data_IF_556532444819
#
_entry.id   IF_556532444819
#
_cell.length_a   1.000
_cell.length_b   1.000
_cell.length_c   1.000
_cell.angle_alpha   90.00
_cell.angle_beta   90.00
_cell.angle_gamma   90.00
#
_symmetry.space_group_name_H-M   'P 1'
#
loop_
_entity.id
_entity.type
_entity.pdbx_description
1 polymer ?
#
# COMPACT_ATOMS: atom_id res chain seq x y z
N UNK A 1 -8.61 8.03 65.74
CA UNK A 1 -7.57 7.56 65.41
C UNK A 1 -6.41 7.66 66.12
N UNK A 2 -5.35 7.00 66.11
CA UNK A 2 -3.52 7.20 66.97
C UNK A 2 -2.94 8.28 66.04
N UNK A 3 -2.33 9.06 65.88
CA UNK A 3 -1.25 10.11 65.44
C UNK A 3 -0.55 9.38 64.99
N UNK A 4 -0.08 7.69 64.64
CA UNK A 4 0.37 6.97 63.81
C UNK A 4 -0.66 6.48 62.59
N UNK A 5 -1.74 6.31 62.74
CA UNK A 5 -2.53 5.95 61.94
C UNK A 5 -2.84 7.60 60.96
N UNK A 6 -2.77 8.20 61.14
CA UNK A 6 -2.86 9.63 59.95
C UNK A 6 -1.51 10.15 59.23
N UNK A 7 -0.65 9.78 60.29
CA UNK A 7 1.02 9.56 59.24
C UNK A 7 1.07 8.49 57.92
N UNK A 8 0.48 7.13 58.62
CA UNK A 8 0.77 6.45 57.70
C UNK A 8 -0.74 6.70 55.98
N UNK A 9 -1.64 7.38 56.83
CA UNK A 9 -2.73 7.98 55.84
C UNK A 9 -2.14 9.11 54.80
N UNK A 10 -1.33 9.96 55.42
CA UNK A 10 -0.33 10.61 54.62
C UNK A 10 0.50 10.36 53.87
N UNK A 11 1.28 9.39 54.25
CA UNK A 11 2.20 8.81 53.34
C UNK A 11 2.12 7.78 52.29
N UNK A 12 0.89 7.81 52.31
CA UNK A 12 0.07 6.70 51.31
C UNK A 12 -0.17 7.34 50.08
N UNK A 13 -0.74 8.57 50.68
CA UNK A 13 -1.27 9.85 49.79
C UNK A 13 -0.09 10.34 48.67
N UNK A 14 1.23 10.97 49.61
CA UNK A 14 2.30 11.21 49.26
C UNK A 14 2.58 10.20 47.91
N UNK A 15 2.80 8.92 48.10
CA UNK A 15 3.18 7.72 47.40
C UNK A 15 2.08 8.05 46.29
N UNK A 16 1.05 7.91 46.85
CA UNK A 16 -0.19 7.91 44.89
C UNK A 16 0.20 9.07 44.82
N UNK A 17 0.39 10.31 45.19
CA UNK A 17 0.58 11.62 43.89
C UNK A 17 2.10 11.44 43.61
N UNK A 18 3.15 10.96 44.30
CA UNK A 18 4.27 10.85 43.56
C UNK A 18 3.83 10.17 42.52
N UNK A 19 3.34 8.76 42.20
CA UNK A 19 2.87 7.86 40.72
C UNK A 19 2.77 8.99 40.13
N UNK A 20 1.34 9.17 40.61
CA UNK A 20 0.22 10.44 39.46
C UNK A 20 1.29 11.25 38.82
N UNK A 21 2.22 11.77 39.88
CA UNK A 21 3.12 12.54 38.91
C UNK A 21 3.86 12.13 38.01
N UNK A 22 4.77 11.36 38.25
CA UNK A 22 5.52 10.33 37.25
C UNK A 22 4.95 9.88 36.17
N UNK A 23 3.26 9.44 36.17
CA UNK A 23 2.86 8.97 34.62
C UNK A 23 2.13 11.03 33.99
N UNK A 24 1.79 11.53 34.75
CA UNK A 24 1.52 12.59 33.89
C UNK A 24 2.72 13.11 33.53
N UNK A 25 4.17 13.06 34.20
CA UNK A 25 5.42 13.88 33.34
C UNK A 25 5.27 13.18 31.88
N UNK A 26 5.43 11.60 32.12
CA UNK A 26 5.70 10.88 31.10
C UNK A 26 4.90 10.75 29.96
N UNK A 27 3.45 10.88 29.82
CA UNK A 27 2.33 11.72 28.84
C UNK A 27 2.70 13.28 28.55
N UNK A 28 3.32 13.88 28.94
CA UNK A 28 3.40 15.27 28.64
C UNK A 28 4.82 15.21 28.07
N UNK A 29 5.98 14.42 28.36
CA UNK A 29 6.89 14.03 27.75
C UNK A 29 6.66 13.95 26.15
N UNK A 30 5.68 12.77 26.20
CA UNK A 30 6.05 11.85 25.02
C UNK A 30 4.26 12.79 24.15
N UNK A 31 4.20 13.71 24.62
CA UNK A 31 3.04 14.60 23.18
C UNK A 31 2.91 14.57 22.40
N UNK A 32 4.45 14.72 21.64
CA UNK A 32 4.91 15.20 20.50
C UNK A 32 5.32 13.81 20.04
N UNK A 33 5.29 12.41 20.28
CA UNK A 33 5.56 11.32 20.19
C UNK A 33 4.94 10.56 19.62
N UNK A 34 5.16 9.90 17.98
CA UNK A 34 3.93 10.05 17.18
C UNK A 34 3.97 8.24 17.44
N UNK A 35 2.25 8.03 17.54
CA UNK A 35 1.64 6.61 18.14
C UNK A 35 1.61 6.30 19.49
N UNK A 36 1.94 7.53 20.12
CA UNK A 36 1.63 7.74 21.75
C UNK A 36 0.61 7.09 22.09
N UNK A 37 1.02 6.31 23.39
CA UNK A 37 -0.94 6.38 23.76
C UNK A 37 -0.29 6.22 25.30
N UNK A 38 -1.05 7.51 25.40
CA UNK A 38 -0.73 7.97 27.55
C UNK A 38 -1.12 7.50 28.22
N UNK A 39 -0.85 7.15 29.09
CA UNK A 39 -1.16 6.44 30.52
C UNK A 39 -2.09 6.95 31.93
N UNK A 40 -2.61 6.23 32.87
CA UNK A 40 -3.45 6.73 33.86
C UNK A 40 -3.02 5.80 34.92
N UNK A 41 -3.41 6.36 36.23
CA UNK A 41 -2.63 5.28 37.29
C UNK A 41 -4.06 5.54 37.69
N UNK A 42 -4.46 4.05 38.26
CA UNK A 42 -5.65 3.20 38.89
C UNK A 42 -5.24 3.19 40.29
N UNK A 43 -6.17 4.08 40.95
CA UNK A 43 -5.55 4.19 42.67
C UNK A 43 -7.09 2.95 43.50
N UNK A 44 -6.71 2.20 44.23
CA UNK A 44 -7.86 1.77 45.57
C UNK A 44 -7.27 1.98 46.65
N UNK A 45 -8.38 1.98 47.73
CA UNK A 45 -8.19 2.43 49.05
C UNK A 45 -7.39 0.65 49.51
N UNK A 46 -6.79 1.17 50.95
CA UNK A 46 -6.61 0.22 51.72
C UNK A 46 -7.30 -0.19 52.61
N UNK A 47 -7.27 -1.50 52.80
CA UNK A 47 -8.04 -2.13 53.30
C UNK A 47 -8.69 -1.55 55.04
N UNK A 48 -9.76 -1.21 55.20
CA UNK A 48 -10.72 -0.57 56.28
C UNK A 48 -10.29 -1.38 57.42
N UNK A 49 -9.77 -0.11 58.62
CA UNK A 49 -10.38 -1.07 59.83
C UNK A 49 -11.25 -0.45 60.34
N UNK A 50 -12.14 -1.78 61.42
CA UNK A 50 -13.10 -1.99 62.13
C UNK A 50 -13.11 -0.98 63.54
N UNK A 51 -13.77 -0.22 63.75
CA UNK A 51 -13.60 0.19 65.39
C UNK A 51 -15.18 -0.43 65.83
N UNK A 52 -14.82 -1.42 66.81
CA UNK A 52 -16.20 -1.74 67.67
C UNK A 52 -16.52 -0.44 68.72
N UNK A 53 -17.42 0.11 68.13
CA UNK A 53 -18.15 1.15 69.35
C UNK A 53 -19.99 0.64 68.95
N UNK A 54 -20.68 1.33 69.99
CA UNK A 54 -22.54 1.22 69.44
C UNK A 54 -22.57 1.50 68.58
N UNK A 55 -24.00 1.22 68.61
CA UNK A 55 -24.14 -0.31 67.70
C UNK A 55 -24.09 0.37 66.04
N UNK A 56 -23.00 -0.14 65.48
CA UNK A 56 -22.88 0.25 64.23
C UNK A 56 -21.73 -0.04 63.82
N UNK A 57 -21.17 -0.69 62.59
CA UNK A 57 -19.89 -1.15 62.13
C UNK A 57 -19.01 0.45 61.62
N UNK A 58 -18.29 1.18 62.27
CA UNK A 58 -17.49 2.52 62.07
C UNK A 58 -16.52 1.87 61.33
N UNK A 59 -15.84 2.10 59.67
CA UNK A 59 -14.82 1.98 59.65
C UNK A 59 -14.07 3.08 59.30
N UNK A 60 -12.69 3.16 59.63
CA UNK A 60 -12.17 4.11 59.50
C UNK A 60 -10.84 3.64 58.09
N UNK A 61 -10.89 4.51 57.07
CA UNK A 61 -9.70 4.58 56.49
C UNK A 61 -8.45 4.79 56.20
N UNK A 62 -7.26 3.57 55.87
CA UNK A 62 -6.07 3.49 56.03
C UNK A 62 -5.28 3.91 54.96
N UNK A 63 -5.92 4.88 53.63
CA UNK A 63 -5.46 5.40 53.19
C UNK A 63 -5.08 5.01 51.42
N UNK A 64 -4.53 5.69 50.72
CA UNK A 64 -4.78 4.67 48.92
C UNK A 64 -3.06 4.03 48.28
N UNK A 65 -3.43 3.10 47.49
CA UNK A 65 -2.31 2.67 46.90
C UNK A 65 -2.32 3.13 45.45
N UNK A 66 -1.34 2.92 44.68
CA UNK A 66 -1.22 2.63 43.44
C UNK A 66 -1.88 1.23 42.78
N UNK A 67 -2.58 0.92 42.14
CA UNK A 67 -2.53 -0.46 42.31
C UNK A 67 -2.19 -0.73 40.70
N UNK A 68 -2.45 -0.21 39.74
CA UNK A 68 -1.83 -0.23 38.49
C UNK A 68 -1.92 0.97 37.81
N UNK A 69 -0.82 0.92 36.17
CA UNK A 69 -1.02 1.89 35.15
C UNK A 69 -1.80 1.21 34.07
N UNK A 70 -2.66 1.69 33.94
CA UNK A 70 -3.55 1.69 32.98
C UNK A 70 -3.13 2.36 31.44
N UNK A 71 -2.77 2.34 30.14
CA UNK A 71 -2.10 2.36 29.05
C UNK A 71 -4.07 2.68 28.20
N UNK A 72 -4.32 4.37 27.76
CA UNK A 72 -5.52 4.70 27.24
C UNK A 72 -4.89 4.32 25.81
N UNK A 73 -5.50 3.59 24.72
CA UNK A 73 -5.48 3.16 23.51
C UNK A 73 -6.34 3.80 22.77
N UNK A 74 -7.40 4.64 23.03
CA UNK A 74 -7.87 5.85 22.09
C UNK A 74 -7.11 5.86 21.39
N UNK A 75 -7.85 6.10 19.99
CA UNK A 75 -6.79 7.17 18.60
C UNK A 75 -6.69 8.24 18.48
N UNK A 76 -5.52 9.02 18.42
CA UNK A 76 -5.14 10.23 18.28
C UNK A 76 -5.91 10.78 17.32
N UNK A 77 -5.24 12.12 16.92
CA UNK A 77 -5.76 12.79 15.56
C UNK A 77 -4.87 12.46 14.45
N UNK A 78 -4.69 12.37 13.29
CA UNK A 78 -4.34 12.12 12.76
C UNK A 78 -3.25 13.12 12.07
N UNK A 79 -2.41 13.16 11.26
CA UNK A 79 -1.37 14.48 10.75
C UNK A 79 -1.12 13.92 9.36
N UNK A 80 -1.61 14.19 8.08
CA UNK A 80 -0.99 14.34 7.20
C UNK A 80 0.40 14.60 6.77
N UNK A 81 1.10 13.88 6.12
CA UNK A 81 2.42 14.41 6.06
C UNK A 81 2.75 14.60 4.44
N UNK A 82 2.18 14.03 3.87
CA UNK A 82 2.95 13.92 2.20
C UNK A 82 3.40 12.88 1.76
N UNK A 83 4.36 11.75 2.82
CA UNK A 83 5.08 11.38 2.38
C UNK A 83 4.60 9.82 2.62
N UNK A 84 4.59 8.92 1.17
CA UNK A 84 3.53 7.89 0.94
C UNK A 84 4.47 6.13 1.83
N UNK A 85 5.35 6.63 2.67
CA UNK A 85 5.44 5.41 3.61
C UNK A 85 5.09 6.12 5.08
N UNK A 86 4.71 6.96 5.34
CA UNK A 86 3.94 7.34 6.73
C UNK A 86 3.06 6.51 6.68
N UNK A 87 2.21 5.55 7.68
CA UNK A 87 0.55 4.82 7.55
C UNK A 87 0.40 5.27 8.60
N UNK A 88 -0.93 5.62 8.48
CA UNK A 88 -1.47 5.79 10.30
C UNK A 88 -2.83 4.80 10.33
N UNK A 89 -3.02 4.11 11.22
CA UNK A 89 -4.08 3.25 11.52
C UNK A 89 -5.34 4.01 12.15
N UNK A 90 -6.50 3.80 11.22
CA UNK A 90 -7.86 4.23 11.90
C UNK A 90 -9.02 3.53 12.35
N UNK A 91 -8.56 3.34 13.80
CA UNK A 91 -9.20 2.62 14.56
C UNK A 91 -8.67 1.49 15.06
N UNK A 92 -8.91 0.06 15.23
CA UNK A 92 -8.50 -0.90 16.31
C UNK A 92 -7.47 -1.46 15.41
N UNK A 93 -6.07 -2.13 16.35
CA UNK A 93 -5.28 -2.48 15.24
C UNK A 93 -4.12 -2.15 15.84
N UNK A 94 -2.92 -3.06 15.45
CA UNK A 94 -1.44 -2.70 15.53
C UNK A 94 -0.48 -2.98 14.67
N UNK A 95 0.47 -2.06 14.06
CA UNK A 95 1.30 -2.57 12.93
C UNK A 95 2.21 -3.96 13.35
N UNK A 96 2.58 -4.33 12.83
CA UNK A 96 3.58 -5.62 13.31
C UNK A 96 4.31 -6.02 12.89
N UNK A 97 5.88 -5.87 13.35
CA UNK A 97 6.73 -5.94 12.74
C UNK A 97 7.66 -6.81 13.50
N UNK A 98 8.69 -7.17 12.81
CA UNK A 98 9.68 -8.26 13.29
C UNK A 98 11.28 -7.65 12.87
N UNK A 99 12.02 -8.21 14.37
CA UNK A 99 13.80 -7.63 14.31
C UNK A 99 13.75 -8.26 15.81
N UNK A 100 14.74 -7.37 16.26
CA UNK A 100 15.58 -7.22 16.78
C UNK A 100 15.41 -6.32 17.60
N UNK A 101 15.06 -5.82 19.60
CA UNK A 101 14.80 -4.88 20.44
C UNK A 101 15.48 -5.61 21.53
N UNK A 102 16.46 -4.76 21.88
CA UNK A 102 17.05 -5.08 22.81
C UNK A 102 18.01 -6.46 23.77
N UNK A 103 18.24 -7.09 22.55
CA UNK A 103 18.45 -8.43 22.57
C UNK A 103 17.06 -9.49 22.19
N UNK A 104 16.03 -9.10 22.01
CA UNK A 104 15.26 -10.51 22.28
C UNK A 104 15.29 -9.99 20.01
N UNK A 105 14.83 -11.56 20.18
CA UNK A 105 14.20 -11.87 18.17
C UNK A 105 13.07 -11.72 18.53
N UNK A 106 11.80 -11.21 18.16
CA UNK A 106 10.40 -11.24 18.26
C UNK A 106 9.57 -10.19 17.41
N UNK A 107 8.51 -10.85 17.39
CA UNK A 107 7.35 -9.68 16.86
C UNK A 107 6.55 -9.00 17.43
N UNK A 108 6.82 -7.47 17.13
CA UNK A 108 6.54 -6.62 17.85
C UNK A 108 5.49 -5.83 17.34
N UNK A 109 4.44 -4.93 18.15
CA UNK A 109 3.32 -4.31 17.44
C UNK A 109 3.66 -2.71 18.06
N UNK A 110 3.29 -2.00 16.95
CA UNK A 110 3.44 -0.22 17.25
C UNK A 110 2.05 0.01 16.80
N UNK A 111 1.98 1.34 17.02
CA UNK A 111 0.78 2.41 16.75
C UNK A 111 1.92 3.63 15.62
N UNK A 112 3.31 3.53 15.19
CA UNK A 112 3.78 4.23 14.94
C UNK A 112 4.18 3.86 13.55
N UNK A 113 3.71 4.61 12.26
CA UNK A 113 3.93 4.05 11.44
C UNK A 113 4.55 5.35 10.36
N UNK A 114 5.88 5.53 10.99
CA UNK A 114 6.99 5.73 10.09
C UNK A 114 7.88 4.83 10.06
N UNK A 115 7.57 4.79 8.56
CA UNK A 115 8.33 3.52 7.78
C UNK A 115 9.38 3.95 6.51
N UNK A 116 10.30 3.43 6.27
CA UNK A 116 11.03 3.60 5.35
C UNK A 116 11.85 2.66 4.33
N UNK A 117 12.07 2.82 3.19
CA UNK A 117 12.77 1.44 3.13
C UNK A 117 13.87 1.50 2.99
N UNK A 118 14.60 0.11 3.48
CA UNK A 118 15.81 -0.06 3.97
C UNK A 118 16.86 -0.33 2.86
N UNK A 119 18.02 -0.27 2.89
CA UNK A 119 18.90 -1.02 1.96
C UNK A 119 18.79 -1.91 1.24
N UNK A 120 17.90 -3.38 1.90
CA UNK A 120 17.78 -4.81 1.35
C UNK A 120 16.20 -3.86 0.54
N UNK A 121 15.90 -3.24 0.82
CA UNK A 121 14.09 -2.20 -0.06
C UNK A 121 13.19 -3.45 0.99
N UNK A 122 13.26 -4.09 2.48
CA UNK A 122 11.89 -3.70 3.13
C UNK A 122 11.42 -2.66 3.83
N UNK A 123 10.41 -2.65 3.85
CA UNK A 123 9.79 -1.46 4.52
C UNK A 123 9.85 -1.71 6.54
N UNK A 124 11.06 -1.31 6.88
CA UNK A 124 11.43 -1.16 7.85
C UNK A 124 11.44 0.35 9.07
N UNK A 125 10.89 0.30 10.19
CA UNK A 125 10.67 1.47 11.13
C UNK A 125 12.24 2.19 11.35
N UNK A 126 12.01 3.59 11.73
CA UNK A 126 13.52 3.78 12.37
C UNK A 126 14.42 3.18 13.15
N UNK A 127 13.98 1.85 14.23
CA UNK A 127 14.64 1.33 15.00
C UNK A 127 15.15 -0.31 13.99
N UNK A 128 14.65 0.29 12.94
CA UNK A 128 15.12 -1.33 11.90
C UNK A 128 14.64 -2.63 12.10
N UNK A 129 13.34 -2.18 12.53
CA UNK A 129 12.08 -3.56 12.82
C UNK A 129 11.38 -3.13 10.98
N UNK A 130 11.04 -4.42 10.73
CA UNK A 130 10.81 -4.66 9.36
C UNK A 130 9.04 -5.03 9.47
N UNK A 131 8.37 -4.34 8.71
CA UNK A 131 7.17 -4.25 8.69
C UNK A 131 6.92 -5.97 7.84
N UNK A 132 5.33 -6.69 8.89
CA UNK A 132 5.33 -7.94 8.40
C UNK A 132 3.77 -7.34 7.91
N UNK A 133 3.98 -8.15 6.50
CA UNK A 133 2.27 -8.22 6.03
C UNK A 133 2.08 -9.61 4.89
N UNK A 134 1.67 -9.79 3.96
CA UNK A 134 1.55 -10.73 2.81
C UNK A 134 2.21 -9.99 1.62
N UNK A 135 2.67 -10.76 1.43
CA UNK A 135 3.42 -10.37 -0.19
C UNK A 135 3.04 -10.55 -1.29
N UNK A 136 3.33 -10.14 -2.64
CA UNK A 136 2.40 -10.57 -3.33
C UNK A 136 3.67 -11.13 -4.82
N UNK A 137 2.57 -11.92 -5.15
CA UNK A 137 3.81 -12.52 -6.39
C UNK A 137 3.98 -11.41 -7.20
N UNK A 138 5.32 -11.73 -7.69
CA UNK A 138 6.13 -10.64 -8.60
C UNK A 138 5.15 -10.96 -10.06
N UNK A 139 4.85 -12.37 -10.42
CA UNK A 139 4.54 -13.14 -11.68
C UNK A 139 2.79 -12.73 -12.08
N UNK A 140 2.24 -13.12 -10.78
CA UNK A 140 0.63 -12.89 -11.24
C UNK A 140 -0.34 -11.65 -10.35
N UNK A 141 0.90 -10.98 -9.25
CA UNK A 141 0.71 -9.79 -8.29
C UNK A 141 -0.58 -10.29 -7.54
N UNK A 142 -1.09 -11.16 -7.33
CA UNK A 142 -1.85 -12.06 -6.32
C UNK A 142 -1.08 -12.38 -4.94
N UNK A 143 -1.58 -11.72 -3.77
CA UNK A 143 -1.51 -11.40 -2.79
C UNK A 143 -1.47 -12.79 -1.76
N UNK A 144 -0.18 -13.29 -1.31
CA UNK A 144 -0.05 -14.63 -0.53
C UNK A 144 -0.68 -14.57 0.93
N UNK A 145 -1.08 -15.65 1.48
CA UNK A 145 -1.71 -15.74 2.39
C UNK A 145 -0.51 -15.99 3.94
N UNK A 146 1.04 -16.14 3.58
CA UNK A 146 1.81 -16.34 4.87
C UNK A 146 2.28 -14.98 4.77
N UNK A 147 2.84 -14.98 6.37
CA UNK A 147 2.86 -13.52 6.67
C UNK A 147 4.70 -12.97 6.73
N UNK A 148 4.95 -12.60 5.93
CA UNK A 148 6.74 -12.08 6.20
C UNK A 148 6.99 -10.75 6.18
N UNK A 149 8.25 -10.74 6.06
CA UNK A 149 8.92 -9.03 6.37
C UNK A 149 7.98 -8.63 4.58
N UNK A 150 7.67 -7.22 4.43
CA UNK A 150 7.63 -6.99 2.96
C UNK A 150 8.41 -6.09 2.43
N UNK A 151 8.89 -6.79 1.23
CA UNK A 151 10.19 -6.31 0.21
C UNK A 151 9.91 -5.30 -0.56
N UNK A 152 9.38 -4.30 -0.85
CA UNK A 152 9.24 -3.15 -1.79
C UNK A 152 10.05 -2.95 -2.70
N UNK A 153 11.26 -2.32 -1.97
CA UNK A 153 12.20 -1.36 -2.79
C UNK A 153 12.98 -2.05 -3.67
N UNK A 154 13.38 -3.35 -4.00
CA UNK A 154 14.61 -4.01 -4.64
C UNK A 154 13.63 -4.70 -5.85
N UNK A 155 12.62 -4.31 -5.87
CA UNK A 155 11.57 -5.27 -7.26
C UNK A 155 11.42 -4.59 -8.55
N UNK A 156 11.97 -5.36 -9.67
CA UNK A 156 11.62 -4.75 -10.86
C UNK A 156 10.75 -5.32 -11.22
N UNK A 157 9.74 -4.77 -11.96
CA UNK A 157 8.69 -5.03 -13.15
C UNK A 157 9.12 -6.09 -13.85
N UNK A 158 8.67 -7.41 -14.10
CA UNK A 158 9.31 -7.76 -15.05
C UNK A 158 8.86 -7.84 -16.32
N UNK A 159 9.52 -8.01 -17.49
CA UNK A 159 8.76 -7.26 -19.02
C UNK A 159 8.00 -8.24 -19.51
N UNK A 160 7.26 -7.55 -19.94
CA UNK A 160 5.44 -8.27 -20.87
C UNK A 160 5.82 -8.03 -22.41
N UNK A 161 5.48 -9.60 -23.11
CA UNK A 161 5.84 -9.35 -24.20
C UNK A 161 4.39 -9.08 -24.68
N UNK A 162 4.51 -8.21 -25.84
CA UNK A 162 2.69 -7.43 -26.72
C UNK A 162 2.22 -8.45 -27.16
N UNK A 163 1.13 -8.90 -26.74
CA UNK A 163 0.06 -9.88 -27.27
C UNK A 163 -1.26 -9.07 -28.10
N UNK A 164 -1.37 -7.99 -27.65
CA UNK A 164 -2.50 -7.06 -28.16
C UNK A 164 -1.78 -5.57 -29.00
N UNK A 165 -2.32 -5.45 -29.82
CA UNK A 165 -2.11 -4.84 -30.95
C UNK A 165 -3.20 -3.81 -31.22
N UNK A 166 -3.41 -2.70 -30.28
CA UNK A 166 -5.07 -1.90 -31.22
C UNK A 166 -4.44 -0.82 -32.25
N UNK A 167 -5.21 -0.93 -33.55
CA UNK A 167 -4.67 0.35 -34.24
C UNK A 167 -5.86 0.71 -34.83
N UNK A 168 -6.23 2.26 -34.14
CA UNK A 168 -7.15 3.08 -35.40
C UNK A 168 -6.54 3.67 -36.48
N UNK A 169 -6.86 3.44 -37.37
CA UNK A 169 -6.28 4.51 -38.93
C UNK A 169 -7.64 4.42 -39.86
N UNK A 170 -7.29 6.03 -40.23
CA UNK A 170 -8.20 6.29 -41.31
C UNK A 170 -7.51 6.29 -42.75
N UNK A 171 -7.72 5.41 -43.29
CA UNK A 171 -7.30 5.09 -44.45
C UNK A 171 -8.42 5.76 -46.01
N UNK A 172 -7.55 6.87 -46.57
CA UNK A 172 -7.93 7.77 -47.52
C UNK A 172 -8.70 6.80 -48.74
N UNK A 173 -10.08 7.35 -49.13
CA UNK A 173 -10.02 6.10 -50.51
C UNK A 173 -9.62 6.82 -51.93
N UNK A 174 -9.47 8.09 -51.35
CA UNK A 174 -8.70 8.58 -53.00
C UNK A 174 -7.64 8.32 -53.21
N UNK A 175 -6.62 7.49 -52.43
CA UNK A 175 -5.66 6.64 -52.86
C UNK A 175 -5.35 5.92 -53.98
N UNK A 176 -4.11 6.19 -54.76
CA UNK A 176 -4.05 5.39 -56.30
C UNK A 176 -4.28 3.88 -55.46
N UNK A 177 -5.12 3.08 -56.21
CA UNK A 177 -5.71 1.63 -56.15
C UNK A 177 -4.66 0.83 -57.09
N UNK A 178 -3.92 0.03 -56.59
CA UNK A 178 -2.94 -0.49 -56.41
C UNK A 178 -3.27 -1.98 -57.67
N UNK A 179 -4.59 -2.13 -57.31
CA UNK A 179 -5.46 -3.25 -57.68
C UNK A 179 -5.22 -4.75 -57.16
N UNK A 180 -6.27 -5.30 -57.44
CA UNK A 180 -6.33 -6.84 -56.67
C UNK A 180 -5.79 -7.76 -57.07
N UNK A 181 -4.97 -7.49 -55.45
CA UNK A 181 -4.13 -8.83 -55.32
C UNK A 181 -2.65 -8.18 -55.39
N UNK A 182 -2.66 -6.69 -55.47
CA UNK A 182 -1.27 -6.54 -55.09
C UNK A 182 -0.62 -6.77 -54.18
N UNK A 183 0.26 -6.54 -53.76
CA UNK A 183 1.39 -7.28 -52.95
C UNK A 183 2.70 -6.24 -52.62
N UNK A 184 3.10 -6.19 -51.05
CA UNK A 184 3.89 -5.34 -50.82
C UNK A 184 5.30 -6.30 -51.24
N UNK A 185 5.97 -5.30 -51.99
CA UNK A 185 7.36 -5.69 -52.21
C UNK A 185 8.49 -5.27 -51.68
N UNK A 186 9.30 -6.42 -50.18
CA UNK A 186 10.03 -6.20 -48.81
C UNK A 186 11.15 -5.99 -49.43
N UNK A 187 11.76 -5.83 -50.40
CA UNK A 187 13.14 -5.98 -51.15
C UNK A 187 14.42 -4.50 -50.32
N UNK A 188 13.83 -3.39 -50.06
CA UNK A 188 13.61 -2.71 -49.35
C UNK A 188 12.64 -1.39 -48.89
N UNK A 189 13.40 -0.53 -48.04
CA UNK A 189 12.26 0.64 -47.42
C UNK A 189 11.51 1.39 -48.68
N UNK A 190 12.57 1.79 -49.74
CA UNK A 190 12.22 2.52 -50.48
C UNK A 190 11.25 1.70 -51.60
N UNK A 191 11.63 0.80 -52.12
CA UNK A 191 10.28 0.02 -52.49
C UNK A 191 9.16 -0.50 -51.98
N UNK A 192 9.00 -0.47 -50.62
CA UNK A 192 7.85 -1.17 -49.86
C UNK A 192 7.29 0.34 -49.56
N UNK A 193 7.92 1.61 -49.63
CA UNK A 193 7.15 2.64 -49.78
C UNK A 193 6.41 3.31 -50.99
N UNK A 194 6.93 2.94 -52.39
CA UNK A 194 6.55 2.96 -53.30
C UNK A 194 5.27 1.71 -53.83
N UNK A 195 5.36 0.60 -53.34
CA UNK A 195 4.29 -0.58 -53.32
C UNK A 195 2.99 -0.35 -52.16
N UNK A 196 3.08 0.87 -51.22
CA UNK A 196 2.27 0.75 -50.45
C UNK A 196 1.56 2.10 -50.48
N UNK A 197 0.40 2.19 -49.84
CA UNK A 197 -0.54 4.01 -50.29
C UNK A 197 -0.52 4.53 -48.87
N UNK A 198 -0.02 3.96 -47.72
CA UNK A 198 0.27 4.30 -46.31
C UNK A 198 1.10 3.32 -45.31
N UNK A 199 1.92 3.71 -44.38
CA UNK A 199 2.55 3.25 -43.38
C UNK A 199 2.18 4.25 -42.28
N UNK A 200 2.91 2.79 -41.41
CA UNK A 200 2.76 3.51 -39.94
C UNK A 200 3.53 2.48 -38.91
N UNK A 201 4.19 3.04 -37.71
CA UNK A 201 5.27 2.00 -37.43
C UNK A 201 5.00 1.98 -35.80
N UNK A 202 4.83 1.13 -35.36
CA UNK A 202 4.52 0.82 -34.09
C UNK A 202 5.77 -0.43 -33.60
N UNK A 203 5.80 -0.17 -32.03
CA UNK A 203 7.12 -0.68 -31.07
C UNK A 203 6.60 -1.78 -30.54
N UNK A 204 6.77 -2.94 -30.69
CA UNK A 204 6.81 -4.13 -30.02
C UNK A 204 7.49 -5.04 -28.90
N UNK A 205 7.51 -4.82 -27.44
CA UNK A 205 8.28 -5.59 -27.08
C UNK A 205 8.68 -7.57 -27.10
N UNK A 206 9.56 -7.78 -26.91
CA UNK A 206 9.79 -8.99 -26.66
C UNK A 206 9.68 -9.82 -25.09
N UNK A 207 9.77 -11.30 -24.62
CA UNK A 207 9.69 -11.38 -23.59
C UNK A 207 10.77 -11.31 -22.56
N UNK A 208 11.76 -10.93 -23.18
CA UNK A 208 13.43 -10.56 -22.37
C UNK A 208 12.98 -8.93 -22.02
N UNK A 209 12.18 -8.02 -22.66
CA UNK A 209 12.03 -6.32 -22.34
C UNK A 209 12.62 -5.55 -23.88
N UNK A 210 13.09 -6.01 -24.92
CA UNK A 210 13.96 -5.61 -25.68
C UNK A 210 12.46 -4.55 -26.78
N UNK A 211 12.92 -3.77 -27.48
CA UNK A 211 12.13 -3.26 -27.65
C UNK A 211 12.06 -3.08 -29.51
N UNK A 212 11.32 -3.77 -30.13
CA UNK A 212 11.29 -3.91 -31.77
C UNK A 212 10.54 -3.11 -32.54
N UNK A 213 10.73 -2.84 -33.53
CA UNK A 213 9.93 -1.65 -34.46
C UNK A 213 9.07 -2.77 -35.69
N UNK A 214 8.13 -2.66 -35.94
CA UNK A 214 7.13 -3.45 -36.34
C UNK A 214 6.33 -2.11 -37.84
N UNK A 215 7.11 -2.14 -38.97
CA UNK A 215 6.42 -1.04 -39.83
C UNK A 215 5.02 -1.84 -40.69
N UNK A 216 3.96 -1.54 -40.46
CA UNK A 216 2.56 -1.48 -41.43
C UNK A 216 2.41 -0.95 -42.01
N UNK A 217 2.35 -1.67 -43.63
CA UNK A 217 2.15 -1.22 -44.74
C UNK A 217 0.99 -1.46 -44.92
N UNK A 218 0.29 -0.50 -45.71
CA UNK A 218 -1.52 -0.59 -46.43
C UNK A 218 -1.13 -0.54 -47.85
N UNK A 219 -2.14 -0.96 -48.56
CA UNK A 219 -2.37 -1.31 -49.56
C UNK A 219 -3.63 -0.84 -50.03
N UNK A 220 -3.86 -0.11 -51.00
CA UNK A 220 -5.40 0.17 -51.57
C UNK A 220 -5.66 -0.72 -52.82
N UNK A 221 -6.34 -1.92 -52.38
CA UNK A 221 -6.83 -2.39 -53.76
C UNK A 221 -7.47 -2.57 -54.51
N UNK A 222 -8.51 -2.27 -53.81
CA UNK A 222 -9.76 -1.90 -54.88
C UNK A 222 -10.72 -1.25 -53.98
N UNK A 223 -11.71 -0.37 -54.44
CA UNK A 223 -13.28 0.38 -53.72
C UNK A 223 -13.63 -0.51 -52.49
N UNK A 224 -13.08 0.27 -51.58
CA UNK A 224 -13.17 -0.13 -49.86
C UNK A 224 -12.64 -1.52 -49.47
N UNK A 225 -12.02 -2.05 -50.57
CA UNK A 225 -10.96 -2.87 -50.03
C UNK A 225 -9.34 -2.25 -50.07
N UNK A 226 -8.43 -2.58 -48.75
CA UNK A 226 -7.46 -2.63 -48.48
C UNK A 226 -6.37 -3.84 -47.75
N UNK A 227 -5.82 -4.22 -48.15
CA UNK A 227 -4.55 -5.32 -47.59
C UNK A 227 -3.77 -4.50 -46.48
N UNK A 228 -3.14 -5.15 -45.52
CA UNK A 228 -2.46 -4.37 -44.18
C UNK A 228 -1.04 -5.51 -44.30
N UNK A 229 0.03 -5.52 -44.27
CA UNK A 229 0.84 -5.66 -43.94
C UNK A 229 2.06 -5.61 -42.99
N UNK A 230 2.34 -6.45 -42.24
CA UNK A 230 3.32 -6.18 -40.95
C UNK A 230 4.66 -6.74 -41.31
N UNK A 231 5.85 -6.00 -41.05
CA UNK A 231 7.02 -5.97 -41.90
C UNK A 231 8.06 -5.57 -40.21
N UNK A 232 8.93 -6.99 -40.06
CA UNK A 232 10.25 -6.57 -39.39
C UNK A 232 11.63 -6.56 -40.19
N UNK A 233 12.71 -5.91 -39.95
CA UNK A 233 13.79 -6.48 -39.96
C UNK A 233 14.47 -7.61 -39.47
N UNK A 234 14.80 -8.68 -40.67
CA UNK A 234 14.91 -9.93 -40.83
C UNK A 234 16.43 -10.15 -39.36
N UNK A 235 17.16 -8.80 -39.51
CA UNK A 235 18.40 -9.36 -39.02
C UNK A 235 17.62 -9.61 -37.26
N UNK A 236 16.23 -9.36 -36.75
CA UNK A 236 15.53 -9.01 -35.45
C UNK A 236 15.08 -10.43 -35.15
N UNK A 237 14.70 -11.41 -35.91
CA UNK A 237 13.89 -12.54 -35.87
C UNK A 237 15.04 -13.65 -35.91
N UNK A 238 14.46 -15.05 -35.18
CA UNK A 238 15.14 -15.92 -34.65
C UNK A 238 14.73 -17.11 -36.20
N UNK A 239 15.48 -17.79 -36.31
CA UNK A 239 16.57 -17.35 -36.98
C UNK A 239 17.05 -16.71 -37.93
N UNK A 240 18.00 -15.41 -38.05
CA UNK A 240 18.73 -14.73 -38.58
C UNK A 240 18.38 -15.04 -40.02
N UNK A 241 17.38 -15.02 -40.62
CA UNK A 241 17.37 -15.33 -42.32
C UNK A 241 18.68 -14.40 -43.25
N UNK A 242 18.89 -14.63 -44.36
CA UNK A 242 19.95 -13.48 -45.08
C UNK A 242 18.53 -12.16 -45.96
N UNK A 243 18.53 -11.51 -45.89
CA UNK A 243 17.42 -10.15 -46.33
C UNK A 243 17.58 -9.30 -45.64
N UNK A 244 17.00 -8.40 -46.12
CA UNK A 244 16.19 -7.14 -45.18
C UNK A 244 15.34 -6.88 -44.40
N UNK A 245 14.21 -7.23 -44.65
CA UNK A 245 13.12 -7.20 -44.32
C UNK A 245 12.11 -8.49 -44.70
N UNK A 246 11.38 -9.04 -43.41
CA UNK A 246 10.48 -10.16 -43.43
C UNK A 246 8.71 -9.59 -43.17
N UNK A 247 8.13 -9.96 -44.09
CA UNK A 247 6.84 -10.11 -43.76
C UNK A 247 6.50 -10.78 -42.87
N UNK A 248 6.32 -10.33 -41.58
CA UNK A 248 5.56 -11.69 -40.12
C UNK A 248 3.79 -11.49 -40.49
N UNK A 249 2.82 -10.98 -41.01
CA UNK A 249 2.05 -10.76 -41.02
C UNK A 249 1.25 -10.78 -42.26
N UNK A 250 -0.14 -10.59 -42.84
CA UNK A 250 -0.80 -9.81 -43.40
C UNK A 250 -2.54 -9.88 -43.72
N UNK A 251 -2.90 -9.04 -43.88
CA UNK A 251 -4.56 -9.31 -43.92
C UNK A 251 -5.50 -8.26 -44.67
N UNK A 252 -6.50 -8.32 -44.70
CA UNK A 252 -7.46 -7.63 -45.43
C UNK A 252 -8.82 -6.91 -44.56
N UNK A 253 -8.53 -5.57 -44.57
CA UNK A 253 -9.73 -4.42 -44.16
C UNK A 253 -10.96 -4.48 -44.81
N UNK A 254 -11.99 -4.38 -44.97
CA UNK A 254 -13.42 -4.07 -45.66
C UNK A 254 -14.11 -2.50 -45.25
N UNK A 255 -14.43 -1.88 -46.10
CA UNK A 255 -14.84 -0.89 -45.82
C UNK A 255 -16.88 -0.63 -46.08
N UNK A 256 -17.69 -0.03 -45.81
CA UNK A 256 -18.63 0.09 -46.28
C UNK A 256 -18.98 1.40 -47.11
N UNK A 257 -19.84 1.87 -48.06
CA UNK A 257 -19.98 2.65 -48.77
C UNK A 257 -19.99 4.52 -47.60
N UNK A 258 -20.35 3.90 -46.56
CA UNK A 258 -20.34 5.17 -45.30
C UNK A 258 -18.39 5.33 -44.80
N UNK A 259 -17.53 4.30 -45.44
CA UNK A 259 -16.68 4.68 -44.77
C UNK A 259 -16.39 4.22 -43.32
N UNK A 260 -17.16 3.14 -42.87
CA UNK A 260 -16.76 2.24 -41.19
C UNK A 260 -16.35 0.85 -42.05
N UNK A 261 -15.48 0.21 -40.74
CA UNK A 261 -15.15 -0.99 -41.11
C UNK A 261 -16.00 -1.66 -40.85
N UNK A 262 -15.74 -2.85 -41.84
CA UNK A 262 -17.25 -4.00 -42.22
C UNK A 262 -16.48 -5.77 -41.74
N UNK A 263 -15.04 -5.89 -42.45
CA UNK A 263 -14.57 -7.23 -41.75
C UNK A 263 -13.08 -6.87 -41.74
N UNK A 264 -12.74 -7.60 -41.01
CA UNK A 264 -10.66 -7.52 -41.12
C UNK A 264 -11.08 -9.03 -41.16
N UNK A 265 -9.91 -9.41 -42.08
CA UNK A 265 -9.07 -10.68 -41.87
C UNK A 265 -7.83 -10.79 -40.87
N UNK A 266 -7.73 -11.80 -39.95
CA UNK A 266 -6.90 -11.69 -39.26
C UNK A 266 -5.61 -12.70 -40.42
N UNK A 267 -4.53 -12.75 -39.97
CA UNK A 267 -3.18 -13.02 -40.20
C UNK A 267 -3.22 -14.98 -39.93
N UNK A 268 -3.19 -15.58 -41.40
CA UNK A 268 -2.72 -16.45 -41.30
C UNK A 268 -1.42 -17.20 -40.38
N UNK A 269 -1.65 -18.38 -39.90
CA UNK A 269 -2.46 -19.33 -40.19
C UNK A 269 -3.92 -19.55 -38.95
N UNK A 270 -4.00 -18.58 -38.13
CA UNK A 270 -4.85 -18.42 -37.01
C UNK A 270 -5.54 -16.84 -36.63
N UNK A 271 -6.49 -16.60 -35.41
CA UNK A 271 -6.19 -15.48 -35.25
C UNK A 271 -5.36 -14.35 -34.74
N UNK A 272 -4.22 -15.03 -34.03
CA UNK A 272 -3.16 -14.31 -33.78
C UNK A 272 -1.85 -14.48 -35.22
N UNK A 273 -1.01 -13.47 -34.80
CA UNK A 273 0.40 -13.67 -35.24
C UNK A 273 1.65 -14.28 -34.67
N UNK A 274 1.88 -15.19 -34.65
CA UNK A 274 2.99 -16.10 -34.29
C UNK A 274 4.66 -15.53 -34.46
N UNK A 275 5.07 -15.12 -33.91
CA UNK A 275 6.47 -14.31 -34.21
C UNK A 275 7.52 -15.00 -32.88
N UNK A 276 8.96 -15.22 -33.66
CA UNK A 276 9.79 -14.89 -32.86
C UNK A 276 11.20 -14.11 -33.12
N UNK A 277 11.19 -13.29 -32.11
CA UNK A 277 12.62 -12.12 -32.20
C UNK A 277 13.69 -13.14 -31.73
N UNK A 278 14.96 -12.45 -31.86
CA UNK A 278 16.12 -12.77 -31.60
C UNK A 278 16.66 -13.51 -30.36
N UNK A 279 17.01 -14.71 -29.89
CA UNK A 279 16.98 -15.07 -28.29
C UNK A 279 16.20 -14.83 -27.62
N UNK A 280 14.79 -14.33 -28.01
CA UNK A 280 13.32 -14.53 -27.38
C UNK A 280 12.23 -15.83 -27.65
N UNK A 281 11.51 -15.75 -26.74
CA UNK A 281 10.77 -16.91 -26.78
C UNK A 281 9.75 -16.37 -27.88
N UNK A 282 9.32 -17.37 -28.65
CA UNK A 282 7.88 -17.02 -29.21
C UNK A 282 6.96 -16.47 -28.54
N UNK A 283 6.17 -15.28 -29.22
CA UNK A 283 4.79 -14.81 -28.71
C UNK A 283 3.63 -14.49 -29.92
N UNK A 284 2.56 -14.50 -29.57
CA UNK A 284 1.27 -14.63 -30.21
C UNK A 284 0.38 -12.95 -30.24
N UNK A 285 0.62 -11.87 -31.59
CA UNK A 285 0.27 -11.00 -31.33
C UNK A 285 -1.21 -10.89 -32.47
N UNK A 286 -2.20 -10.47 -31.40
CA UNK A 286 -3.39 -10.09 -31.99
C UNK A 286 -3.69 -8.59 -32.70
N UNK A 287 -4.46 -8.44 -33.46
CA UNK A 287 -4.34 -7.34 -33.93
C UNK A 287 -5.77 -7.09 -34.10
N UNK A 288 -6.37 -5.27 -33.14
CA UNK A 288 -7.40 -4.58 -32.37
C UNK A 288 -7.86 -3.72 -33.72
N UNK A 289 -8.49 -3.79 -34.58
CA UNK A 289 -9.00 -2.83 -35.78
C UNK A 289 -10.27 -1.62 -35.20
N UNK A 290 -10.70 -2.49 -34.18
CA UNK A 290 -11.77 -1.65 -33.76
C UNK A 290 -12.80 -2.78 -33.87
N UNK A 291 -14.14 -2.30 -34.01
CA UNK A 291 -15.73 -2.91 -33.58
C UNK A 291 -16.06 -2.89 -34.85
N UNK A 292 -15.75 -4.22 -36.36
CA UNK A 292 -16.15 -4.01 -37.11
C UNK A 292 -17.80 -4.83 -37.32
N UNK A 293 -18.52 -4.19 -37.94
CA UNK A 293 -20.00 -4.57 -38.52
C UNK A 293 -19.86 -5.77 -38.81
N UNK A 294 -19.53 -6.66 -39.14
CA UNK A 294 -19.80 -7.99 -39.91
C UNK A 294 -18.91 -9.29 -38.80
N UNK A 295 -17.93 -8.59 -38.81
CA UNK A 295 -16.70 -9.67 -38.25
C UNK A 295 -16.99 -9.78 -36.31
N UNK A 296 -17.46 -8.80 -36.12
CA UNK A 296 -17.82 -8.88 -34.55
C UNK A 296 -18.66 -8.47 -34.04
N UNK A 297 -19.69 -9.48 -34.98
CA UNK A 297 -21.32 -9.00 -35.38
C UNK A 297 -21.71 -10.55 -34.03
N UNK A 298 -22.00 -10.42 -33.01
CA UNK A 298 -22.96 -11.27 -32.19
C UNK A 298 -23.82 -11.71 -31.63
N UNK A 299 -24.58 -12.79 -32.20
CA UNK A 299 -25.74 -13.54 -31.87
C UNK A 299 -26.74 -12.40 -32.52
N UNK A 300 -25.99 -12.08 -34.06
CA UNK A 300 -27.26 -11.24 -34.71
C UNK A 300 -27.18 -9.99 -34.88
N UNK A 301 -26.70 -9.54 -33.39
CA UNK A 301 -26.31 -8.32 -33.31
C UNK A 301 -24.91 -7.33 -34.15
N UNK A 302 -25.16 -6.49 -35.16
CA UNK A 302 -24.46 -6.41 -35.60
C UNK A 302 -22.94 -5.58 -34.82
N UNK A 303 -21.98 -5.73 -35.33
CA UNK A 303 -20.45 -4.51 -34.99
C UNK A 303 -20.83 -2.61 -34.81
N UNK A 304 -21.00 -1.95 -34.36
CA UNK A 304 -20.76 -0.55 -34.25
C UNK A 304 -19.71 -0.38 -35.49
N UNK A 305 -18.88 -0.63 -36.30
CA UNK A 305 -18.06 -0.20 -37.16
C UNK A 305 -17.51 0.90 -36.67
N UNK A 306 -17.48 1.10 -35.32
CA UNK A 306 -15.93 2.48 -34.67
C UNK A 306 -14.13 1.75 -34.59
N UNK A 307 -13.50 2.46 -35.06
CA UNK A 307 -11.78 2.26 -35.12
C UNK A 307 -11.62 2.44 -36.29
N UNK A 308 -10.73 1.82 -36.88
CA UNK A 308 -10.47 1.85 -38.42
C UNK A 308 -11.19 2.48 -39.47
N UNK A 309 -11.29 3.72 -40.16
CA UNK A 309 -12.26 4.02 -40.60
C UNK A 309 -11.56 4.48 -42.21
N UNK A 310 -12.34 4.72 -43.79
CA UNK A 310 -12.35 4.56 -44.47
C UNK A 310 -12.73 6.32 -45.37
N UNK A 311 -12.49 7.37 -44.64
CA UNK A 311 -12.75 8.56 -44.91
C UNK A 311 -12.10 9.24 -46.01
N UNK A 312 -12.70 10.21 -47.00
CA UNK A 312 -12.02 11.09 -47.77
C UNK A 312 -11.31 12.19 -47.23
N UNK A 313 -10.53 11.68 -46.33
CA UNK A 313 -9.27 12.49 -45.35
C UNK A 313 -8.00 11.96 -45.72
N UNK A 314 -7.05 12.52 -45.29
CA UNK A 314 -5.43 12.03 -45.31
C UNK A 314 -5.39 11.20 -44.55
N UNK A 315 -5.13 10.11 -45.24
CA UNK A 315 -4.23 8.84 -44.19
C UNK A 315 -3.78 9.28 -43.08
N UNK A 316 -4.18 8.46 -41.97
CA UNK A 316 -3.17 8.97 -40.57
C UNK A 316 -3.69 8.19 -39.56
N UNK A 317 -2.74 7.82 -38.30
CA UNK A 317 -3.09 6.56 -37.36
C UNK A 317 -3.79 8.03 -36.35
N UNK A 318 -5.26 7.30 -35.89
CA UNK A 318 -5.34 8.15 -34.52
C UNK A 318 -5.37 7.28 -33.22
N UNK A 319 -5.23 5.65 -33.21
CA UNK A 319 -4.91 5.33 -32.05
C UNK A 319 -3.78 4.38 -32.53
N UNK A 320 -2.73 4.50 -31.59
CA UNK A 320 -1.82 3.06 -31.47
C UNK A 320 -1.28 2.83 -29.99
N UNK A 321 -1.52 1.53 -29.93
CA UNK A 321 -1.58 1.11 -28.45
C UNK A 321 -0.75 -0.59 -28.30
N UNK A 322 -0.21 -0.59 -27.11
CA UNK A 322 -0.01 -2.16 -27.43
C UNK A 322 0.20 -2.39 -26.03
N UNK A 323 0.64 -3.50 -25.21
CA UNK A 323 -0.12 -4.12 -23.80
C UNK A 323 1.25 -4.64 -23.27
N UNK A 324 2.23 -4.90 -24.45
CA UNK A 324 4.15 -5.20 -24.09
C UNK A 324 4.25 -3.43 -23.25
N UNK A 325 5.58 -4.27 -22.64
CA UNK A 325 6.70 -3.05 -21.95
C UNK A 325 8.29 -3.88 -21.52
N UNK A 326 8.91 -2.98 -21.80
CA UNK A 326 10.09 -3.51 -20.65
C UNK A 326 10.10 -3.74 -19.85
N UNK A 327 11.08 -4.20 -19.06
CA UNK A 327 11.65 -4.26 -17.57
C UNK A 327 11.41 -2.78 -16.81
N UNK A 328 11.26 -2.33 -15.65
CA UNK A 328 11.15 -0.93 -14.80
C UNK A 328 11.18 -1.50 -13.96
N UNK A 329 11.84 -0.15 -12.83
CA UNK A 329 12.24 0.34 -12.01
C UNK A 329 10.96 0.54 -10.82
N UNK A 330 10.88 0.21 -9.59
CA UNK A 330 9.96 1.03 -8.84
C UNK A 330 10.29 2.34 -8.88
N UNK A 331 8.94 3.52 -9.74
CA UNK A 331 9.65 5.40 -8.70
C UNK A 331 8.01 5.81 -7.62
N UNK A 332 6.99 5.00 -7.75
CA UNK A 332 6.45 5.15 -6.10
C UNK A 332 5.29 4.33 -5.62
N UNK A 333 5.43 4.33 -4.55
CA UNK A 333 4.76 3.51 -3.49
C UNK A 333 3.33 3.97 -2.94
N UNK A 334 2.20 3.29 -3.29
CA UNK A 334 1.47 4.10 -2.81
C UNK A 334 0.12 2.50 -2.01
N UNK A 335 -0.26 2.98 -0.67
CA UNK A 335 -1.33 2.03 -0.05
C UNK A 335 -2.42 2.20 0.24
N UNK A 336 -3.15 1.45 -0.24
CA UNK A 336 -4.81 1.19 0.22
C UNK A 336 -5.13 1.52 1.31
N UNK A 337 -6.82 1.23 1.51
CA UNK A 337 -7.19 1.61 3.12
C UNK A 337 -7.39 0.21 3.45
N UNK A 338 -7.67 -0.59 2.48
CA UNK A 338 -6.95 -2.42 2.91
C UNK A 338 -5.83 -3.17 2.97
N UNK A 339 -4.62 -1.53 2.69
CA UNK A 339 -3.95 -2.40 3.18
C UNK A 339 -2.65 -2.97 2.12
N UNK A 340 -3.39 -3.10 0.99
CA UNK A 340 -2.81 -3.29 -0.40
C UNK A 340 -1.41 -2.07 -0.67
N UNK A 341 -0.29 -3.00 -1.04
CA UNK A 341 0.65 -2.07 -1.52
C UNK A 341 0.65 -1.82 -2.97
N UNK A 342 1.03 -0.71 -3.99
CA UNK A 342 0.50 -0.50 -4.97
C UNK A 342 2.00 -0.19 -5.25
N UNK A 343 3.00 -0.52 -6.59
CA UNK A 343 3.91 -0.06 -6.90
C UNK A 343 3.83 0.54 -8.40
N UNK A 344 3.99 1.95 -8.34
CA UNK A 344 4.23 2.13 -9.65
C UNK A 344 5.90 2.19 -10.51
N UNK A 345 6.18 1.23 -11.63
CA UNK A 345 7.16 1.24 -12.02
C UNK A 345 7.73 2.07 -13.44
N UNK A 346 8.73 2.56 -13.91
CA UNK A 346 9.41 2.96 -14.58
C UNK A 346 8.40 2.76 -16.21
N UNK A 347 8.14 2.07 -16.88
CA UNK A 347 7.88 1.22 -17.39
C UNK A 347 5.95 1.79 -17.96
N UNK A 348 5.41 2.46 -16.52
CA UNK A 348 3.88 2.47 -16.58
C UNK A 348 2.93 1.72 -16.18
N UNK A 349 3.73 0.34 -15.68
CA UNK A 349 3.35 -0.77 -14.87
C UNK A 349 3.06 -0.46 -13.79
N UNK A 350 1.40 -1.16 -13.05
CA UNK A 350 1.44 -1.04 -11.66
C UNK A 350 0.95 -2.37 -11.24
N UNK A 351 1.40 -2.32 -10.29
CA UNK A 351 1.06 -3.93 -9.47
C UNK A 351 1.23 -4.08 -8.25
N UNK A 352 0.08 -4.84 -7.57
CA UNK A 352 0.87 -5.10 -5.99
C UNK A 352 1.94 -5.55 -5.73
N UNK A 353 2.41 -5.33 -4.79
CA UNK A 353 3.71 -5.52 -4.49
C UNK A 353 3.26 -6.28 -2.97
N UNK A 354 2.23 -6.10 -2.21
CA UNK A 354 1.76 -7.10 -1.02
C UNK A 354 0.84 -6.17 -0.19
N UNK A 355 0.35 -7.23 0.85
CA UNK A 355 -0.60 -6.54 1.95
C UNK A 355 -0.04 -5.99 3.02
N UNK A 356 -0.31 -4.81 3.91
CA UNK A 356 -0.07 -5.08 5.09
C UNK A 356 -0.37 -5.90 6.27
N UNK A 357 0.01 -6.33 7.18
CA UNK A 357 -0.69 -7.61 8.01
C UNK A 357 -0.97 -6.47 9.44
N UNK A 358 -1.89 -6.27 9.82
CA UNK A 358 -2.54 -6.03 11.58
C UNK A 358 -2.55 -7.14 12.38
N UNK A 359 -2.64 -6.78 13.35
CA UNK A 359 -2.79 -7.69 14.78
C UNK A 359 -3.92 -6.55 15.60
N UNK A 360 -5.09 -7.33 16.48
CA UNK A 360 -5.74 -6.61 17.21
C UNK A 360 -5.57 -7.78 18.27
N UNK A 361 -5.95 -6.97 19.54
CA UNK A 361 -5.84 -7.44 20.68
C UNK A 361 -7.08 -7.27 21.76
N UNK A 362 -7.40 -8.60 22.67
CA UNK A 362 -8.50 -8.08 23.35
C UNK A 362 -8.51 -7.15 24.30
N UNK A 363 -7.30 -7.38 24.58
CA UNK A 363 -7.14 -6.07 25.87
C UNK A 363 -5.97 -5.59 25.80
N UNK A 364 -5.99 -4.61 24.77
CA UNK A 364 -4.21 -3.70 24.46
C UNK A 364 -3.83 -3.09 25.54
N UNK A 365 -4.06 -2.82 26.40
CA UNK A 365 -3.68 -1.59 27.11
C UNK A 365 -2.45 -3.19 28.08
N UNK A 366 -3.04 -3.98 28.12
CA UNK A 366 -1.64 -4.69 28.95
C UNK A 366 -0.72 -5.49 28.16
N UNK A 367 -0.51 -4.76 26.97
CA UNK A 367 1.04 -5.14 25.96
C UNK A 367 1.92 -4.32 26.93
N UNK A 368 2.40 -5.37 26.51
CA UNK A 368 4.09 -5.12 27.96
C UNK A 368 4.84 -4.29 26.56
N UNK A 369 5.43 -3.16 27.00
CA UNK A 369 5.87 -1.83 26.17
C UNK A 369 7.65 -2.50 26.63
N UNK A 370 8.09 -2.09 25.40
CA UNK A 370 9.75 -2.66 25.39
C UNK A 370 10.75 -1.71 25.29
N UNK A 371 10.04 -0.39 24.74
CA UNK A 371 10.68 0.61 24.20
C UNK A 371 10.31 1.03 22.69
N UNK A 372 10.70 2.81 22.13
CA UNK A 372 10.60 3.13 21.07
C UNK A 372 9.16 2.77 20.29
N UNK A 373 8.10 3.08 21.39
CA UNK A 373 6.71 3.00 20.60
C UNK A 373 6.34 1.15 20.62
N UNK A 374 7.14 0.21 20.74
CA UNK A 374 7.31 -1.04 20.16
C UNK A 374 6.34 -1.83 21.79
N UNK A 375 5.70 -2.93 21.40
CA UNK A 375 5.36 -3.56 22.42
C UNK A 375 5.20 -5.07 22.16
N UNK A 376 5.12 -5.75 23.32
CA UNK A 376 5.59 -7.41 22.48
C UNK A 376 3.50 -7.93 23.63
N UNK A 377 3.68 -8.96 23.44
CA UNK A 377 2.17 -9.77 23.47
C UNK A 377 2.70 -10.28 25.07
N UNK A 378 1.41 -10.47 26.46
CA UNK A 378 1.84 -10.75 27.26
C UNK A 378 0.53 -11.72 27.66
N UNK A 379 0.19 -11.87 28.63
CA UNK A 379 -0.74 -13.12 29.00
C UNK A 379 -1.92 -12.64 28.95
N UNK A 380 -1.57 -11.50 29.53
CA UNK A 380 -2.66 -10.48 30.53
C UNK A 380 -3.50 -10.29 28.53
N UNK A 381 -2.53 -9.36 27.53
CA UNK A 381 -3.41 -8.98 26.48
C UNK A 381 -3.91 -9.93 25.32
N UNK A 382 -3.83 -11.36 25.85
CA UNK A 382 -4.42 -12.41 24.50
C UNK A 382 -3.81 -12.80 23.44
N UNK A 383 -3.85 -13.88 22.85
CA UNK A 383 -3.22 -13.71 21.35
C UNK A 383 -3.24 -12.88 20.77
N UNK A 384 -2.56 -12.51 19.32
CA UNK A 384 -3.39 -11.72 18.48
C UNK A 384 -3.49 -12.51 17.38
N UNK A 385 -4.83 -11.24 17.27
CA UNK A 385 -6.06 -11.70 16.04
C UNK A 385 -5.27 -11.10 14.84
N UNK A 386 -4.42 -12.11 13.98
CA UNK A 386 -3.90 -10.87 12.41
C UNK A 386 -4.90 -11.44 11.96
N UNK A 387 -4.71 -10.53 10.90
CA UNK A 387 -4.97 -10.34 9.58
C UNK A 387 -4.91 -9.21 8.70
N UNK A 388 -5.77 -8.88 7.38
CA UNK A 388 -5.88 -8.05 6.80
C UNK A 388 -6.45 -6.76 7.72
N UNK A 389 -5.78 -5.62 6.96
CA UNK A 389 -6.66 -4.28 7.68
C UNK A 389 -8.12 -4.18 6.78
N UNK A 390 -9.11 -3.15 7.85
CA UNK A 390 -10.58 -3.06 7.58
C UNK A 390 -11.78 -4.57 7.54
N UNK A 391 -10.80 -5.65 8.24
CA UNK A 391 -11.61 -6.93 8.16
C UNK A 391 -11.55 -7.26 10.04
N UNK A 392 -12.23 -7.75 10.74
CA UNK A 392 -12.50 -8.96 11.64
C UNK A 392 -12.05 -8.00 12.70
N UNK A 393 -12.95 -6.78 13.16
CA UNK A 393 -12.47 -5.47 13.39
C UNK A 393 -11.41 -4.55 13.79
N UNK A 394 -10.46 -5.19 13.11
CA UNK A 394 -9.09 -4.26 12.38
C UNK A 394 -9.46 -2.31 11.90
N UNK A 395 -8.79 -2.01 12.17
CA UNK A 395 -8.98 -0.41 11.75
C UNK A 395 -8.19 -0.87 10.04
N UNK A 396 -8.78 0.61 9.51
CA UNK A 396 -8.37 0.86 8.22
C UNK A 396 -7.00 1.30 7.87
N UNK A 397 -5.83 1.41 6.66
CA UNK A 397 -4.70 2.11 6.33
C UNK A 397 -4.94 3.48 6.13
N UNK A 398 -4.26 4.35 6.53
CA UNK A 398 -4.38 5.94 5.85
C UNK A 398 -2.79 6.19 5.34
N UNK A 399 -2.91 6.41 4.27
CA UNK A 399 -1.88 6.17 3.67
C UNK A 399 -1.19 8.07 3.89
N UNK A 400 0.22 8.49 3.19
CA UNK A 400 0.99 9.58 3.73
C UNK A 400 0.30 10.41 5.63
N UNK A 401 0.25 9.54 6.07
CA UNK A 401 -0.45 10.28 7.52
C UNK A 401 0.36 9.09 8.21
N UNK A 402 0.59 9.76 9.54
CA UNK A 402 0.39 9.51 11.14
C UNK A 402 -0.36 9.87 12.30
N UNK A 403 -0.02 8.98 13.44
CA UNK A 403 -1.16 8.48 14.03
C UNK A 403 -0.51 9.61 15.50
N UNK A 404 -0.95 11.09 15.89
CA UNK A 404 -0.03 11.49 16.59
C UNK A 404 -0.77 10.90 18.18
N UNK A 405 0.49 11.27 19.10
CA UNK A 405 -0.14 11.16 20.78
C UNK A 405 -1.44 11.45 20.60
N UNK A 406 -2.08 10.68 21.60
CA UNK A 406 -3.92 10.88 22.00
C UNK A 406 -3.27 11.58 23.43
N UNK A 407 -2.38 12.16 24.01
CA UNK A 407 -2.69 12.68 25.14
C UNK A 407 -2.92 14.38 25.06
N UNK A 408 -3.83 14.80 25.91
CA UNK A 408 -4.11 16.35 25.78
C UNK A 408 -3.44 17.15 26.96
N UNK A 409 -2.46 18.18 26.42
CA UNK A 409 -1.93 18.68 27.01
C UNK A 409 -2.47 19.51 28.28
N UNK A 410 -3.56 20.20 28.05
CA UNK A 410 -4.32 21.29 29.10
C UNK A 410 -5.03 20.15 30.35
N UNK A 411 -5.19 19.35 29.97
CA UNK A 411 -5.69 18.34 30.76
C UNK A 411 -4.47 17.59 31.62
N UNK A 412 -3.22 17.24 31.30
CA UNK A 412 -2.16 16.66 32.06
C UNK A 412 -1.74 18.03 32.29
N UNK A 413 -1.80 18.98 32.25
CA UNK A 413 -1.52 20.34 33.08
C UNK A 413 -2.15 20.47 34.56
N UNK A 414 -3.72 20.26 34.10
CA UNK A 414 -4.68 20.73 34.95
C UNK A 414 -4.56 19.49 36.26
N UNK A 415 -4.63 17.75 35.61
CA UNK A 415 -4.01 16.61 36.74
C UNK A 415 -3.04 17.03 37.45
N UNK A 416 -1.74 17.70 36.73
CA UNK A 416 -0.56 17.68 37.99
C UNK A 416 -0.65 18.86 38.70
N UNK A 417 -1.44 20.07 38.59
CA UNK A 417 -1.78 21.09 39.56
C UNK A 417 -2.50 20.29 40.63
N UNK A 418 -3.82 19.41 40.45
CA UNK A 418 -4.28 18.75 41.19
C UNK A 418 -3.35 18.19 42.54
N UNK A 419 -2.42 17.11 41.24
CA UNK A 419 -1.91 16.32 42.05
C UNK A 419 -0.74 16.71 42.94
N UNK A 420 0.10 18.29 42.13
CA UNK A 420 0.93 18.84 43.40
C UNK A 420 0.22 19.24 44.58
N UNK A 421 -1.11 19.53 43.93
CA UNK A 421 -2.01 20.02 45.50
C UNK A 421 -2.05 19.15 46.44
N UNK A 422 -2.51 17.70 45.99
CA UNK A 422 -2.92 16.76 46.86
C UNK A 422 -1.66 16.07 47.32
N UNK A 423 -0.11 16.41 47.01
CA UNK A 423 1.08 15.94 47.54
C UNK A 423 0.98 17.01 48.39
N UNK A 424 1.01 18.24 48.39
CA UNK A 424 1.12 19.44 49.33
C UNK A 424 -0.06 18.98 50.66
N UNK A 425 -0.77 18.82 50.28
CA UNK A 425 -1.78 18.78 51.15
C UNK A 425 -1.46 17.23 52.64
N UNK A 426 -1.03 16.52 51.87
CA UNK A 426 -0.35 14.95 52.62
C UNK A 426 0.89 15.58 53.37
N UNK A 427 1.75 16.31 52.59
CA UNK A 427 3.08 16.98 52.81
C UNK A 427 2.44 17.45 54.45
N UNK A 428 1.42 18.37 54.62
CA UNK A 428 0.78 19.16 55.15
C UNK A 428 0.76 18.60 56.59
N UNK A 429 -0.19 17.62 56.29
CA UNK A 429 -0.74 16.53 56.95
C UNK A 429 0.53 15.90 57.85
N UNK A 430 1.66 15.33 57.16
CA UNK A 430 2.82 14.68 58.13
C UNK A 430 3.19 15.84 58.97
N UNK A 431 3.81 17.29 58.46
CA UNK A 431 4.22 18.05 59.94
C UNK A 431 2.76 18.73 60.41
N UNK A 432 2.16 18.74 60.67
CA UNK A 432 0.89 18.53 61.46
C UNK A 432 1.07 17.54 62.81
N UNK A 433 1.02 16.39 62.03
CA UNK A 433 1.44 15.28 63.18
C UNK A 433 2.20 15.37 63.75
N UNK A 434 3.36 15.95 63.17
CA UNK A 434 5.05 15.45 63.99
C UNK A 434 4.85 16.70 64.77
N UNK A 435 4.51 17.89 64.70
CA UNK A 435 4.40 18.73 65.47
C UNK A 435 3.00 18.79 66.55
N UNK A 436 2.14 17.80 66.50
CA UNK A 436 1.63 16.92 67.87
C UNK A 436 1.93 16.37 68.53
N UNK A 437 3.11 15.65 67.58
CA UNK A 437 3.45 14.53 68.77
C UNK A 437 5.13 15.27 69.79
N UNK A 438 5.60 16.41 68.85
CA UNK A 438 6.17 17.03 69.55
C UNK A 438 5.56 18.01 71.19
N UNK A 439 4.31 18.12 70.89
CA UNK A 439 4.04 18.65 72.06
C UNK A 439 3.42 17.83 72.58
N UNK A 440 2.89 16.76 72.50
CA UNK A 440 2.81 15.47 73.48
C UNK A 440 4.25 15.16 74.11
N UNK A 441 4.81 15.24 73.69
CA UNK A 441 6.02 14.82 74.30
C UNK A 441 6.54 15.92 75.37
N UNK A 442 6.41 16.58 75.07
CA UNK A 442 6.64 18.09 75.74
C UNK A 442 5.73 18.40 77.32
N UNK A 443 4.42 17.82 77.10
CA UNK A 443 3.86 17.65 77.77
C UNK A 443 3.53 16.51 79.25
N UNK A 444 4.58 15.39 78.52
CA UNK A 444 5.08 14.63 79.50
C UNK A 444 6.33 15.17 80.65
N UNK A 445 6.54 15.83 80.07
CA UNK A 445 7.75 16.93 81.17
C UNK A 445 7.11 17.68 82.27
#
# INVERSE_FOLDING_TARGET
MSIFSSLYVAMSGIRSNEVGMGIIGDNIANMNTIGFKGSRGVFSDILNTTIMGEPGLSEVGQGSMATSVQRLVGQGALLQTGVSTDLAIGGNGFFMMKGQVSGTDATFYSRNGQFRIDEDGFLANMGGLQLLGFPASLTTGEVGTNIAPLQVGTQISPPKATNNVTLDVNLDPKEPQLGPGATLDTTDESTMASTSSFSTTTTWYDSLGEAHDVDLYYIHQQSGEWSWHAVVDQGELDPALAGNFQEVGTGTLTFTSDGLLDTYTPPPPGPSLTIQFDGASSQDVTFDWGDAITTDAVAGIAGSGVGTSSYATKSAVVTVSQDGFGAGDLTFIDFDRDGTIHGTFSNGDQRTLGRVAMANFLSPDQLNAVGGNSFLESPGSGEPAVGEPNTGGRGMIFNSSLEQSNVDLSNEFTNMIVTQRGFQASSRTVTTADQMLTELINLKR
#
